data_IF_315563559111
#
_entry.id   IF_315563559111
#
_cell.length_a   1.000
_cell.length_b   1.000
_cell.length_c   1.000
_cell.angle_alpha   90.00
_cell.angle_beta   90.00
_cell.angle_gamma   90.00
#
_symmetry.space_group_name_H-M   'P 1'
#
loop_
_entity.id
_entity.type
_entity.pdbx_description
1 polymer ?
#
# COMPACT_ATOMS: atom_id res chain seq x y z
N UNK A 1 21.14 19.63 23.50
CA UNK A 1 21.77 19.00 24.65
C UNK A 1 20.43 19.26 26.11
N UNK A 2 20.57 20.46 26.46
CA UNK A 2 19.54 20.86 27.43
C UNK A 2 18.22 20.54 27.20
N UNK A 3 17.39 20.68 26.12
CA UNK A 3 16.18 20.18 25.42
C UNK A 3 16.10 18.70 25.60
N UNK A 4 17.40 17.67 25.52
CA UNK A 4 17.13 16.63 25.01
C UNK A 4 17.15 15.90 26.61
N UNK A 5 18.08 16.57 27.39
CA UNK A 5 18.11 16.63 28.69
C UNK A 5 16.76 16.64 29.94
N UNK A 6 15.66 17.80 29.45
CA UNK A 6 15.20 18.17 29.59
C UNK A 6 13.81 17.05 29.36
N UNK A 7 13.50 16.54 28.42
CA UNK A 7 12.71 15.80 27.43
C UNK A 7 13.12 14.17 28.44
N UNK A 8 13.72 13.44 28.36
CA UNK A 8 14.23 12.45 29.06
C UNK A 8 14.02 12.36 30.44
N UNK A 9 14.32 13.47 31.36
CA UNK A 9 13.99 13.57 32.77
C UNK A 9 12.69 13.78 32.89
N UNK A 10 11.71 14.32 31.93
CA UNK A 10 9.82 14.43 31.98
C UNK A 10 9.57 12.95 31.39
N UNK A 11 10.51 12.15 30.90
CA UNK A 11 9.67 10.98 30.54
C UNK A 11 9.87 9.85 31.33
N UNK A 12 11.03 10.08 32.11
CA UNK A 12 11.59 9.31 33.45
C UNK A 12 10.50 9.56 34.35
N UNK A 13 10.80 10.78 35.21
CA UNK A 13 9.36 11.13 35.72
C UNK A 13 8.02 10.86 35.83
N UNK A 14 7.84 10.68 34.20
CA UNK A 14 6.22 10.40 33.75
C UNK A 14 5.99 8.72 33.99
N UNK A 15 7.29 7.75 33.43
CA UNK A 15 6.95 6.44 34.05
C UNK A 15 7.06 5.85 35.64
N UNK A 16 7.85 6.81 36.31
CA UNK A 16 8.07 6.71 37.79
C UNK A 16 6.31 6.91 38.25
N UNK A 17 5.71 8.05 37.63
CA UNK A 17 4.62 8.07 38.18
C UNK A 17 3.11 7.29 37.58
N UNK A 18 3.45 6.86 36.42
CA UNK A 18 2.76 5.89 35.58
C UNK A 18 2.21 4.38 36.53
N UNK A 19 2.91 3.79 37.15
CA UNK A 19 3.01 2.54 37.85
C UNK A 19 2.25 1.57 36.81
N UNK A 20 2.73 1.34 36.02
CA UNK A 20 1.96 0.20 34.47
C UNK A 20 1.95 -1.39 35.33
N UNK A 21 0.74 -1.71 35.44
CA UNK A 21 0.32 -3.43 35.64
C UNK A 21 0.52 -3.90 34.52
N UNK A 22 0.56 -3.34 32.88
CA UNK A 22 0.11 -4.00 31.92
C UNK A 22 0.90 -3.03 30.76
N UNK A 23 1.77 -3.46 30.14
CA UNK A 23 2.33 -2.53 28.80
C UNK A 23 2.11 -3.68 27.78
N UNK A 24 1.08 -2.96 26.46
CA UNK A 24 0.84 -3.96 25.31
C UNK A 24 1.54 -2.46 24.16
N UNK A 25 2.07 -3.66 23.20
CA UNK A 25 3.17 -3.12 22.38
C UNK A 25 2.40 -3.68 20.90
N UNK A 26 2.18 -3.06 20.31
CA UNK A 26 0.99 -2.95 18.79
C UNK A 26 2.40 -2.84 17.64
N UNK A 27 1.93 -3.45 16.75
CA UNK A 27 2.69 -3.64 15.83
C UNK A 27 4.61 -4.16 15.97
N UNK A 28 4.83 -4.63 16.93
CA UNK A 28 5.84 -5.29 17.54
C UNK A 28 7.01 -4.94 16.68
N UNK A 29 6.93 -5.42 15.53
CA UNK A 29 7.84 -5.84 14.83
C UNK A 29 8.67 -4.27 14.04
N UNK A 30 7.74 -3.30 14.22
CA UNK A 30 8.47 -1.53 13.94
C UNK A 30 8.86 -1.05 14.92
N UNK A 31 9.58 -1.93 16.06
CA UNK A 31 9.71 -1.19 17.25
C UNK A 31 10.64 -2.26 17.99
N UNK A 32 11.57 -3.64 17.26
CA UNK A 32 13.03 -4.01 17.69
C UNK A 32 13.51 -3.32 17.85
N UNK A 33 14.30 -2.46 18.10
CA UNK A 33 15.37 -1.82 18.74
C UNK A 33 15.19 -1.33 19.83
N UNK A 34 13.58 -1.31 20.31
CA UNK A 34 13.05 -1.46 21.75
C UNK A 34 13.84 -2.47 22.91
N UNK A 35 13.74 -3.70 22.32
CA UNK A 35 14.24 -4.91 22.44
C UNK A 35 16.07 -4.79 22.78
N UNK A 36 16.68 -3.83 22.12
CA UNK A 36 18.38 -3.46 21.63
C UNK A 36 18.88 -2.61 23.01
N UNK A 37 19.77 -2.94 23.49
CA UNK A 37 20.73 -2.32 24.57
C UNK A 37 21.52 -0.69 24.13
N UNK A 38 20.95 -0.24 22.76
CA UNK A 38 21.81 0.65 22.32
C UNK A 38 20.18 2.16 22.24
N UNK A 39 20.74 3.50 22.14
CA UNK A 39 19.73 4.55 21.74
C UNK A 39 18.93 4.66 23.59
N UNK A 40 18.78 6.16 23.41
CA UNK A 40 17.76 6.54 24.38
C UNK A 40 16.35 6.43 25.04
N UNK A 41 15.84 5.57 23.33
CA UNK A 41 14.75 5.28 23.48
C UNK A 41 14.65 4.05 24.12
N UNK A 42 15.59 2.93 23.82
CA UNK A 42 15.65 1.47 24.20
C UNK A 42 15.74 1.63 25.56
N UNK A 43 16.51 2.81 26.26
CA UNK A 43 16.90 2.74 27.89
C UNK A 43 15.48 2.97 28.47
N UNK A 44 14.76 3.87 28.17
CA UNK A 44 13.04 4.24 28.57
C UNK A 44 12.54 2.79 28.65
N UNK A 45 11.90 2.35 27.64
CA UNK A 45 11.55 1.43 27.15
C UNK A 45 11.85 0.11 27.86
N UNK A 46 13.39 0.22 28.19
CA UNK A 46 13.48 -0.86 29.14
C UNK A 46 12.82 -1.01 30.86
N UNK A 47 12.98 0.83 31.61
CA UNK A 47 12.44 1.23 32.69
C UNK A 47 10.83 0.77 32.62
N UNK A 48 10.38 0.95 31.30
CA UNK A 48 9.00 0.69 31.47
C UNK A 48 8.70 -0.85 31.49
N UNK A 49 9.29 -2.08 31.17
CA UNK A 49 9.40 -3.45 30.69
C UNK A 49 9.56 -3.99 31.87
N UNK A 50 10.84 -3.09 32.74
CA UNK A 50 11.16 -3.77 34.17
C UNK A 50 10.41 -2.97 35.26
N UNK A 51 9.40 -2.67 35.51
CA UNK A 51 8.90 -1.91 35.92
C UNK A 51 8.28 -3.38 37.14
N UNK A 52 8.59 -2.69 38.29
CA UNK A 52 7.90 -4.10 39.69
C UNK A 52 6.69 -4.79 38.94
N UNK A 53 6.56 -6.22 38.81
CA UNK A 53 5.38 -6.38 38.72
C UNK A 53 4.35 -6.89 37.04
N UNK A 54 5.08 -5.80 36.54
CA UNK A 54 4.95 -5.36 34.85
C UNK A 54 4.32 -6.41 34.24
N UNK A 55 3.00 -7.07 33.24
CA UNK A 55 2.70 -7.59 32.10
C UNK A 55 3.45 -7.29 31.49
N UNK A 56 4.03 -7.77 30.40
CA UNK A 56 4.68 -7.06 28.52
C UNK A 56 3.42 -8.09 27.75
N UNK A 57 2.95 -7.46 27.04
CA UNK A 57 2.49 -8.06 25.85
C UNK A 57 2.63 -7.44 24.64
N UNK A 58 3.48 -8.60 23.79
CA UNK A 58 3.45 -8.25 22.22
C UNK A 58 2.94 -8.57 21.21
N UNK A 59 2.30 -7.67 20.40
CA UNK A 59 1.12 -7.87 19.40
C UNK A 59 1.59 -7.71 17.98
N UNK A 60 2.19 -8.58 17.22
CA UNK A 60 2.38 -8.77 15.68
C UNK A 60 1.61 -10.04 15.24
N UNK A 61 1.85 -9.07 13.83
CA UNK A 61 1.33 -10.30 12.64
C UNK A 61 2.44 -11.08 12.52
N UNK A 62 3.91 -10.23 12.01
CA UNK A 62 5.05 -11.01 11.73
C UNK A 62 6.19 -10.20 12.74
N UNK A 63 6.08 -11.05 13.85
CA UNK A 63 7.34 -10.71 14.70
C UNK A 63 8.20 -10.72 14.13
N UNK A 64 8.95 -11.48 13.91
CA UNK A 64 10.27 -11.59 12.90
C UNK A 64 10.01 -11.92 11.44
N UNK A 65 11.41 -11.80 10.84
CA UNK A 65 11.08 -12.27 9.16
C UNK A 65 10.96 -13.58 9.18
N UNK A 66 10.35 -14.37 8.34
CA UNK A 66 10.10 -16.28 8.46
C UNK A 66 11.10 -16.37 7.04
N UNK A 67 11.69 -15.51 6.36
CA UNK A 67 12.58 -16.02 5.59
C UNK A 67 13.52 -14.81 4.27
N UNK A 68 14.51 -15.00 4.08
CA UNK A 68 15.53 -14.03 3.92
C UNK A 68 15.53 -14.16 2.01
N UNK A 69 15.08 -13.62 1.11
CA UNK A 69 14.99 -13.58 -0.27
C UNK A 69 16.89 -13.20 -0.07
N UNK A 70 17.26 -13.46 -1.29
CA UNK A 70 18.82 -13.66 -2.11
C UNK A 70 19.33 -12.21 -2.19
N UNK A 71 17.84 -11.23 -2.48
CA UNK A 71 18.60 -10.00 -2.32
C UNK A 71 18.41 -9.06 -0.93
N UNK A 72 18.60 -10.26 -0.20
CA UNK A 72 18.30 -9.16 1.88
C UNK A 72 19.58 -10.52 2.64
N UNK A 73 20.38 -9.98 1.54
CA UNK A 73 21.30 -11.59 2.25
C UNK A 73 22.34 -10.81 3.75
N UNK A 74 22.07 -9.86 4.09
CA UNK A 74 22.58 -8.81 4.95
C UNK A 74 21.96 -8.78 6.06
N UNK A 75 20.60 -9.64 6.73
CA UNK A 75 19.86 -9.59 7.25
C UNK A 75 19.82 -11.07 8.13
N UNK A 76 19.93 -11.21 9.31
CA UNK A 76 20.38 -12.31 10.16
C UNK A 76 18.62 -12.98 10.33
N UNK A 77 17.82 -13.20 10.00
CA UNK A 77 16.21 -13.25 10.53
C UNK A 77 16.86 -14.24 11.59
N UNK A 78 17.29 -15.00 11.60
CA UNK A 78 17.28 -16.09 12.98
C UNK A 78 17.75 -15.27 14.45
N UNK A 79 18.24 -13.86 14.09
CA UNK A 79 18.93 -13.53 15.33
C UNK A 79 17.88 -12.85 15.51
N UNK A 80 16.87 -12.25 14.71
CA UNK A 80 15.56 -11.75 15.13
C UNK A 80 14.83 -12.19 16.05
N UNK A 81 14.27 -14.00 15.40
CA UNK A 81 13.63 -14.70 16.46
C UNK A 81 14.17 -14.95 17.48
N UNK A 82 15.72 -15.00 17.36
CA UNK A 82 16.18 -15.46 18.71
C UNK A 82 16.21 -14.34 19.60
N UNK A 83 16.42 -12.85 19.55
CA UNK A 83 16.14 -11.74 20.19
C UNK A 83 14.90 -11.54 20.24
N UNK A 84 14.29 -12.23 19.96
CA UNK A 84 12.46 -11.64 20.42
C UNK A 84 12.22 -12.85 21.21
N UNK A 85 12.61 -14.39 21.52
CA UNK A 85 12.52 -15.25 21.84
C UNK A 85 13.28 -14.71 23.58
N UNK A 86 14.37 -14.61 23.59
CA UNK A 86 15.47 -14.02 24.44
C UNK A 86 14.36 -12.71 25.62
N UNK A 87 13.62 -11.99 24.98
CA UNK A 87 13.10 -10.99 25.59
C UNK A 87 11.49 -11.82 26.40
N UNK A 88 11.18 -12.56 25.56
CA UNK A 88 10.05 -13.39 26.25
C UNK A 88 10.77 -14.26 27.31
N UNK A 89 11.95 -14.66 27.19
CA UNK A 89 12.02 -16.04 28.61
C UNK A 89 13.49 -15.53 29.18
N UNK A 90 12.98 -13.66 29.36
CA UNK A 90 13.90 -13.35 30.58
C UNK A 90 14.39 -14.35 31.68
N UNK A 91 13.09 -14.58 32.06
CA UNK A 91 13.41 -15.42 33.41
C UNK A 91 13.72 -16.89 33.35
N UNK A 92 13.81 -16.96 32.49
CA UNK A 92 14.03 -18.95 31.73
C UNK A 92 15.04 -18.86 30.47
N UNK A 93 16.41 -18.62 30.90
CA UNK A 93 17.36 -18.40 29.82
C UNK A 93 17.58 -20.10 29.55
N UNK A 94 17.79 -20.65 30.52
CA UNK A 94 18.28 -22.26 30.62
C UNK A 94 16.67 -22.50 29.30
N UNK A 95 15.93 -22.49 29.34
CA UNK A 95 14.75 -22.37 27.99
C UNK A 95 15.30 -22.11 26.71
N UNK A 96 15.74 -20.63 26.88
CA UNK A 96 16.50 -20.19 25.22
C UNK A 96 17.68 -21.24 24.61
N UNK A 97 18.34 -21.50 25.43
CA UNK A 97 19.92 -22.37 25.00
C UNK A 97 19.01 -24.07 24.96
N UNK A 98 18.22 -24.42 25.51
CA UNK A 98 17.30 -25.90 24.99
C UNK A 98 16.65 -25.77 23.91
N UNK A 99 16.10 -24.29 23.35
CA UNK A 99 15.48 -24.04 22.33
C UNK A 99 16.56 -23.95 21.08
N UNK A 100 17.36 -23.26 21.22
CA UNK A 100 18.37 -23.09 20.28
C UNK A 100 18.84 -24.72 19.48
N UNK A 101 19.63 -25.20 20.50
CA UNK A 101 19.86 -26.47 20.62
C UNK A 101 18.77 -27.64 19.31
N UNK A 102 17.68 -27.11 20.00
CA UNK A 102 16.55 -28.19 19.36
C UNK A 102 15.98 -27.70 18.20
N UNK A 103 16.13 -26.44 17.74
CA UNK A 103 16.18 -25.80 16.35
C UNK A 103 17.04 -25.99 15.55
N UNK A 104 18.19 -26.54 16.05
CA UNK A 104 19.71 -27.04 15.25
C UNK A 104 19.07 -27.88 14.72
N UNK A 105 19.17 -28.89 15.93
CA UNK A 105 18.80 -30.73 15.81
C UNK A 105 17.25 -30.64 14.70
N UNK A 106 16.56 -29.78 14.94
CA UNK A 106 15.31 -30.30 13.84
C UNK A 106 15.88 -29.75 12.74
N UNK A 107 16.91 -28.75 11.98
CA UNK A 107 17.07 -28.35 11.17
C UNK A 107 18.22 -29.34 10.58
N UNK A 108 18.90 -29.85 11.52
CA UNK A 108 19.97 -30.88 10.37
C UNK A 108 19.46 -32.19 10.04
N UNK A 109 18.61 -32.60 10.77
CA UNK A 109 17.73 -33.92 10.48
C UNK A 109 16.59 -33.47 9.32
N UNK A 110 15.89 -32.28 9.18
CA UNK A 110 15.67 -31.79 7.93
C UNK A 110 16.48 -32.09 6.61
N UNK A 111 17.65 -31.47 6.96
CA UNK A 111 18.38 -31.72 6.05
C UNK A 111 18.74 -32.97 5.28
N UNK A 112 19.23 -33.94 5.93
CA UNK A 112 19.44 -35.23 6.75
C UNK A 112 18.23 -36.38 6.40
N UNK A 113 17.56 -36.29 6.27
CA UNK A 113 16.21 -36.89 6.35
C UNK A 113 16.54 -38.59 6.43
N UNK A 114 17.52 -38.76 5.39
CA UNK A 114 17.97 -40.33 5.22
C UNK A 114 18.63 -41.04 6.29
N UNK A 115 19.51 -40.25 6.91
CA UNK A 115 20.56 -40.66 7.91
C UNK A 115 19.84 -40.57 9.68
N UNK A 116 18.75 -39.40 9.57
CA UNK A 116 18.59 -39.20 10.64
C UNK A 116 17.00 -39.98 10.77
N UNK A 117 16.89 -40.45 12.18
CA UNK A 117 15.60 -41.48 12.66
C UNK A 117 14.27 -40.38 12.30
N UNK A 118 13.20 -40.55 12.24
CA UNK A 118 11.97 -39.52 12.33
C UNK A 118 11.28 -39.43 13.96
N UNK A 119 12.11 -40.32 14.55
CA UNK A 119 11.51 -40.03 16.15
C UNK A 119 12.82 -38.57 16.71
N UNK A 120 13.70 -38.20 16.65
CA UNK A 120 14.39 -37.37 16.78
C UNK A 120 13.91 -36.33 16.45
N UNK A 121 13.64 -36.05 14.79
CA UNK A 121 12.97 -35.13 14.61
C UNK A 121 11.85 -34.51 15.56
N UNK A 122 11.06 -35.36 15.84
CA UNK A 122 9.65 -35.11 16.46
C UNK A 122 10.03 -34.92 18.03
N UNK A 123 11.03 -35.63 18.45
CA UNK A 123 11.25 -35.04 20.06
C UNK A 123 11.81 -33.54 19.92
N UNK A 124 12.64 -33.46 18.84
CA UNK A 124 13.47 -31.51 18.64
C UNK A 124 12.27 -30.72 18.84
N UNK A 125 10.90 -31.35 17.38
CA UNK A 125 9.66 -30.69 17.43
C UNK A 125 8.72 -30.22 18.71
N UNK A 126 8.43 -31.20 19.77
CA UNK A 126 8.36 -31.47 20.75
C UNK A 126 8.75 -30.58 21.93
N UNK A 127 10.15 -29.97 22.13
CA UNK A 127 11.12 -29.34 23.00
C UNK A 127 10.70 -28.17 22.27
N UNK A 128 10.50 -27.95 21.09
CA UNK A 128 10.44 -26.62 19.93
C UNK A 128 8.92 -26.25 20.44
N UNK A 129 8.00 -26.93 20.42
CA UNK A 129 6.52 -26.35 20.20
C UNK A 129 6.49 -26.58 22.66
N UNK A 130 6.58 -26.81 23.50
CA UNK A 130 6.71 -26.71 24.89
C UNK A 130 6.93 -25.94 25.04
N UNK A 131 8.69 -25.40 24.45
CA UNK A 131 9.32 -24.05 24.78
C UNK A 131 8.33 -22.42 24.45
N UNK A 132 7.74 -22.34 22.96
CA UNK A 132 7.37 -21.31 22.36
C UNK A 132 6.32 -21.72 23.00
N UNK A 133 4.65 -22.55 23.33
CA UNK A 133 3.86 -22.08 23.67
C UNK A 133 3.89 -21.34 24.93
N UNK A 134 4.69 -21.19 25.92
CA UNK A 134 4.71 -20.67 27.04
C UNK A 134 4.54 -19.32 27.08
N UNK A 135 5.15 -18.79 25.64
CA UNK A 135 5.21 -17.07 25.71
C UNK A 135 4.85 -16.86 24.69
N UNK A 136 4.19 -17.33 23.71
CA UNK A 136 3.73 -17.17 22.08
C UNK A 136 2.30 -18.01 21.95
N UNK A 137 1.40 -17.23 21.37
CA UNK A 137 -0.02 -17.47 20.69
C UNK A 137 0.23 -17.06 19.34
N UNK A 138 0.05 -17.95 18.70
CA UNK A 138 -0.06 -17.15 16.69
C UNK A 138 -1.35 -17.98 16.25
N UNK A 139 -2.43 -17.87 16.15
CA UNK A 139 -3.90 -17.69 15.73
C UNK A 139 -3.91 -17.60 14.25
N UNK A 140 -3.95 -18.55 13.27
CA UNK A 140 -3.73 -18.81 11.56
C UNK A 140 -5.80 -18.60 11.03
N UNK A 141 -5.94 -17.59 10.07
CA UNK A 141 -7.01 -17.52 9.43
C UNK A 141 -7.38 -18.60 8.97
N UNK A 142 -6.41 -19.67 8.33
CA UNK A 142 -6.42 -20.64 7.64
C UNK A 142 -7.11 -21.74 8.62
N UNK A 143 -6.94 -21.99 9.76
CA UNK A 143 -7.44 -22.68 10.33
C UNK A 143 -9.00 -22.75 10.51
N UNK A 144 -9.96 -21.66 10.01
CA UNK A 144 -10.94 -21.74 9.74
C UNK A 144 -11.55 -22.35 8.61
N UNK A 145 -11.33 -22.28 7.29
CA UNK A 145 -11.84 -22.97 6.22
C UNK A 145 -11.38 -24.67 6.39
N UNK A 146 -11.83 -25.57 6.12
CA UNK A 146 -12.27 -26.79 5.79
C UNK A 146 -10.76 -27.44 5.14
N UNK A 147 -10.57 -26.59 4.25
CA UNK A 147 -9.42 -26.94 3.14
C UNK A 147 -8.11 -26.54 3.42
N UNK A 148 -8.24 -25.02 4.22
CA UNK A 148 -7.30 -24.71 5.00
C UNK A 148 -6.18 -23.51 4.14
N UNK A 149 -7.47 -23.28 3.09
CA UNK A 149 -6.83 -22.33 1.93
C UNK A 149 -7.01 -20.94 1.70
N UNK A 150 -7.71 -20.40 3.47
CA UNK A 150 -7.44 -19.00 3.32
C UNK A 150 -8.68 -18.09 2.24
N UNK A 151 -9.59 -18.83 1.92
CA UNK A 151 -11.12 -18.40 0.77
C UNK A 151 -9.61 -17.73 0.07
N UNK A 152 -8.69 -18.29 -0.32
CA UNK A 152 -8.23 -17.86 -2.02
C UNK A 152 -8.36 -18.91 -2.90
N UNK A 153 -8.55 -18.31 -4.26
CA UNK A 153 -8.74 -19.13 -5.51
C UNK A 153 -7.48 -18.71 -6.19
N UNK A 154 -6.52 -19.40 -6.64
CA UNK A 154 -5.79 -19.15 -8.07
C UNK A 154 -6.34 -19.19 -9.41
N UNK A 155 -5.79 -17.76 -10.08
CA UNK A 155 -5.85 -17.87 -11.68
C UNK A 155 -5.06 -17.54 -12.42
N UNK A 156 -4.82 -18.02 -13.48
CA UNK A 156 -4.36 -17.95 -14.46
C UNK A 156 -4.58 -16.83 -15.25
N UNK A 157 -5.15 -15.72 -15.44
CA UNK A 157 -5.70 -14.79 -15.99
C UNK A 157 -4.80 -14.08 -17.07
N UNK A 158 -3.74 -13.61 -16.05
CA UNK A 158 -2.75 -12.76 -16.55
C UNK A 158 -2.20 -13.48 -17.57
N UNK A 159 -1.23 -15.05 -17.14
CA UNK A 159 -1.06 -15.17 -18.77
C UNK A 159 -1.50 -15.66 -19.45
N UNK A 160 -3.00 -15.49 -19.64
CA UNK A 160 -3.63 -15.44 -20.65
C UNK A 160 -3.68 -14.32 -21.65
N UNK A 161 -3.51 -13.27 -21.04
CA UNK A 161 -3.09 -11.67 -22.16
C UNK A 161 -1.46 -11.69 -22.61
N UNK A 162 -0.62 -12.69 -22.62
CA UNK A 162 0.30 -12.77 -23.60
C UNK A 162 0.37 -12.29 -24.79
N UNK A 163 0.86 -11.68 -25.55
CA UNK A 163 0.34 -11.10 -26.77
C UNK A 163 1.73 -11.41 -27.77
N UNK A 164 2.52 -11.30 -29.20
CA UNK A 164 3.47 -11.82 -29.66
C UNK A 164 4.42 -10.54 -29.93
N UNK A 165 3.74 -9.58 -30.03
CA UNK A 165 4.17 -8.15 -29.38
C UNK A 165 4.99 -7.98 -28.31
N UNK A 166 4.28 -8.33 -27.31
CA UNK A 166 5.14 -8.57 -26.21
C UNK A 166 6.94 -9.20 -25.77
N UNK A 167 6.52 -10.43 -26.93
CA UNK A 167 7.45 -11.08 -27.19
C UNK A 167 8.66 -10.59 -27.83
N UNK A 168 7.89 -10.14 -29.13
CA UNK A 168 9.13 -8.64 -29.96
C UNK A 168 9.45 -7.99 -29.39
N UNK A 169 9.00 -7.47 -28.58
CA UNK A 169 9.41 -6.00 -27.45
C UNK A 169 10.53 -6.59 -26.66
N UNK A 170 10.04 -7.63 -25.86
CA UNK A 170 11.69 -8.64 -25.36
C UNK A 170 12.29 -8.74 -26.30
N UNK A 171 12.72 -8.96 -27.19
CA UNK A 171 13.90 -9.15 -28.13
C UNK A 171 14.37 -8.38 -28.59
N UNK A 172 13.75 -7.23 -28.38
CA UNK A 172 14.31 -5.40 -29.20
C UNK A 172 15.13 -5.20 -27.67
N UNK A 173 14.36 -5.44 -26.55
CA UNK A 173 14.36 -5.05 -25.40
C UNK A 173 15.97 -5.31 -25.27
N UNK A 174 16.13 -7.13 -25.48
CA UNK A 174 17.52 -7.81 -25.01
C UNK A 174 18.26 -7.13 -25.55
N UNK A 175 18.18 -7.00 -27.20
CA UNK A 175 19.11 -6.56 -28.12
C UNK A 175 19.66 -5.36 -27.52
N UNK A 176 19.04 -4.31 -27.49
CA UNK A 176 19.05 -3.37 -26.70
C UNK A 176 20.61 -3.85 -25.51
N UNK A 177 20.19 -4.03 -24.23
CA UNK A 177 20.31 -4.45 -23.62
C UNK A 177 21.94 -5.45 -23.55
N UNK A 178 21.92 -5.93 -24.38
CA UNK A 178 23.30 -6.81 -24.67
C UNK A 178 24.48 -5.74 -25.69
N UNK A 179 24.16 -4.59 -27.00
CA UNK A 179 24.77 -3.47 -27.10
C UNK A 179 25.38 -2.83 -25.91
N UNK A 180 24.41 -2.53 -25.01
CA UNK A 180 24.58 -1.77 -23.57
C UNK A 180 25.27 -2.43 -22.44
N UNK A 181 25.76 -3.79 -22.64
CA UNK A 181 26.55 -4.97 -21.89
C UNK A 181 25.44 -4.56 -20.45
N UNK A 182 24.46 -4.03 -20.03
CA UNK A 182 23.39 -3.99 -19.26
C UNK A 182 22.87 -5.74 -18.25
N UNK A 183 23.20 -6.61 -18.93
CA UNK A 183 23.05 -8.35 -18.56
C UNK A 183 21.32 -8.30 -18.94
N UNK A 184 21.22 -9.48 -18.36
CA UNK A 184 19.75 -9.90 -18.46
C UNK A 184 18.39 -9.02 -18.10
N UNK A 185 17.46 -8.95 -18.96
CA UNK A 185 16.36 -8.29 -18.56
C UNK A 185 15.14 -8.80 -18.52
N UNK A 186 15.27 -10.52 -18.60
CA UNK A 186 14.01 -10.96 -18.81
C UNK A 186 12.73 -10.63 -17.36
N UNK A 187 13.24 -10.68 -16.68
CA UNK A 187 12.49 -10.59 -14.92
C UNK A 187 12.24 -9.10 -15.09
N UNK A 188 12.51 -7.99 -15.65
CA UNK A 188 12.09 -6.37 -15.77
C UNK A 188 10.78 -6.64 -16.98
N UNK A 189 10.96 -7.28 -17.84
CA UNK A 189 10.04 -7.49 -19.25
C UNK A 189 8.94 -8.46 -18.79
N UNK A 190 8.96 -9.51 -17.57
CA UNK A 190 7.94 -9.86 -17.01
C UNK A 190 7.19 -8.98 -16.07
N UNK A 191 8.04 -7.67 -15.74
CA UNK A 191 7.02 -7.30 -14.82
C UNK A 191 6.98 -6.04 -14.92
N UNK A 192 7.25 -4.90 -15.83
CA UNK A 192 6.77 -3.80 -16.34
C UNK A 192 7.01 -3.97 -17.69
N UNK A 193 5.78 -2.95 -18.22
CA UNK A 193 6.10 -2.38 -19.40
C UNK A 193 6.71 -1.29 -19.58
N UNK A 194 7.24 -1.08 -21.16
CA UNK A 194 8.02 -0.16 -21.54
C UNK A 194 9.73 0.74 -20.80
N UNK A 195 9.95 -0.92 -20.17
CA UNK A 195 11.41 0.09 -19.42
C UNK A 195 12.28 0.72 -19.60
N UNK A 196 12.50 0.89 -20.83
CA UNK A 196 13.28 2.20 -21.57
C UNK A 196 12.82 3.54 -20.91
N UNK A 197 11.46 3.24 -21.65
CA UNK A 197 10.51 4.91 -21.62
C UNK A 197 10.72 5.00 -19.83
N UNK A 198 10.45 3.87 -18.63
CA UNK A 198 9.87 4.00 -17.49
C UNK A 198 10.79 4.13 -16.68
N UNK A 199 11.64 3.23 -17.08
CA UNK A 199 12.62 3.16 -15.76
C UNK A 199 13.69 4.28 -15.30
N UNK A 200 14.26 4.04 -14.11
CA UNK A 200 14.69 5.64 -13.58
C UNK A 200 16.05 4.76 -12.50
N UNK A 201 17.20 4.99 -12.98
CA UNK A 201 18.27 4.60 -11.90
C UNK A 201 18.64 3.22 -12.05
N UNK A 202 17.82 2.52 -12.75
CA UNK A 202 18.14 1.59 -13.17
C UNK A 202 19.78 0.93 -13.66
N UNK A 203 20.35 -0.12 -13.68
CA UNK A 203 21.75 -0.18 -14.57
C UNK A 203 21.25 0.03 -15.68
N UNK A 204 20.50 -0.52 -16.55
CA UNK A 204 20.00 -0.62 -17.94
C UNK A 204 19.89 0.98 -18.43
N UNK A 205 18.92 1.71 -17.44
CA UNK A 205 18.52 2.76 -17.47
C UNK A 205 19.93 4.07 -18.05
N UNK A 206 20.59 3.52 -16.56
CA UNK A 206 22.10 4.72 -16.64
C UNK A 206 22.69 4.38 -17.66
N UNK A 207 23.43 2.84 -18.07
CA UNK A 207 24.09 2.61 -19.47
C UNK A 207 23.69 3.05 -20.54
N UNK A 208 22.07 3.16 -20.84
CA UNK A 208 21.28 4.37 -21.78
C UNK A 208 21.48 5.34 -22.27
N UNK A 209 21.28 6.13 -20.95
CA UNK A 209 21.71 7.64 -21.08
C UNK A 209 23.47 7.95 -21.13
N UNK A 210 23.81 7.08 -20.86
CA UNK A 210 25.37 7.02 -20.77
C UNK A 210 25.47 7.37 -22.39
N UNK A 211 25.35 6.33 -22.96
CA UNK A 211 25.44 6.01 -24.50
C UNK A 211 25.07 6.85 -25.85
N UNK A 212 23.50 8.18 -24.81
CA UNK A 212 22.92 9.00 -25.51
C UNK A 212 23.83 10.27 -25.78
N UNK A 213 24.84 10.42 -24.38
CA UNK A 213 25.57 11.64 -24.01
C UNK A 213 27.14 11.37 -24.76
N UNK A 214 27.23 10.09 -24.76
CA UNK A 214 28.39 9.66 -25.95
C UNK A 214 28.34 10.06 -27.12
N UNK A 215 29.68 9.25 -27.93
CA UNK A 215 29.92 9.76 -29.61
C UNK A 215 28.81 8.56 -30.38
N UNK A 216 28.07 9.16 -31.14
CA UNK A 216 26.66 8.65 -31.94
C UNK A 216 27.54 7.06 -31.77
N UNK A 217 26.41 6.07 -31.77
CA UNK A 217 26.30 5.22 -31.56
C UNK A 217 25.44 4.79 -32.97
N UNK A 218 25.87 4.21 -34.08
CA UNK A 218 24.97 3.83 -35.21
C UNK A 218 24.34 2.02 -35.01
N UNK A 219 24.68 1.33 -34.28
CA UNK A 219 24.59 -0.24 -34.00
C UNK A 219 22.77 0.64 -32.96
N UNK A 220 23.55 1.03 -31.73
CA UNK A 220 22.08 1.42 -30.93
C UNK A 220 21.01 2.06 -31.78
N UNK A 221 21.54 3.13 -32.87
CA UNK A 221 20.18 3.82 -33.08
C UNK A 221 19.58 3.05 -34.30
N UNK A 222 20.13 2.06 -34.62
CA UNK A 222 19.53 1.47 -35.60
C UNK A 222 18.52 0.30 -34.91
N UNK A 223 18.97 -0.34 -33.56
CA UNK A 223 18.28 -0.68 -32.65
C UNK A 223 16.85 -0.25 -32.09
N UNK A 224 17.29 0.83 -31.37
CA UNK A 224 16.24 1.79 -31.13
C UNK A 224 15.37 1.95 -32.44
N UNK A 225 15.46 2.24 -33.99
CA UNK A 225 14.58 2.84 -34.86
C UNK A 225 13.81 1.34 -35.41
N UNK A 226 14.39 0.05 -34.74
CA UNK A 226 13.32 -1.02 -35.05
C UNK A 226 12.83 -1.02 -33.73
N UNK A 227 13.16 -1.14 -32.53
CA UNK A 227 12.41 -1.10 -30.97
C UNK A 227 11.21 -0.12 -31.30
N UNK A 228 10.94 0.85 -31.94
CA UNK A 228 10.42 1.87 -32.06
C UNK A 228 8.62 1.15 -31.71
N UNK A 229 8.39 0.90 -32.55
CA UNK A 229 6.69 0.42 -32.24
C UNK A 229 6.74 -0.57 -30.67
N UNK A 230 7.65 -0.68 -30.06
CA UNK A 230 7.62 -1.02 -28.76
C UNK A 230 7.98 -0.26 -27.84
N UNK A 231 8.25 1.10 -27.98
CA UNK A 231 8.19 2.05 -27.37
C UNK A 231 6.96 3.33 -26.97
N UNK A 232 7.24 4.15 -26.12
CA UNK A 232 6.12 5.11 -25.74
C UNK A 232 6.42 6.03 -26.65
N UNK A 233 5.61 6.27 -27.61
CA UNK A 233 5.61 7.77 -28.08
C UNK A 233 4.70 8.81 -27.77
N UNK A 234 5.75 10.23 -27.31
CA UNK A 234 4.89 11.39 -27.34
C UNK A 234 3.98 11.83 -27.89
N UNK A 235 4.20 11.85 -29.03
CA UNK A 235 3.12 11.88 -29.96
C UNK A 235 1.64 11.34 -29.71
N UNK A 236 1.29 9.90 -29.83
CA UNK A 236 0.11 9.73 -29.24
C UNK A 236 -0.31 9.81 -27.85
N UNK A 237 0.31 10.13 -26.69
CA UNK A 237 0.15 10.37 -25.78
C UNK A 237 -0.17 11.82 -25.69
N UNK A 238 0.44 12.96 -26.61
CA UNK A 238 -0.29 13.93 -26.66
C UNK A 238 -1.56 14.07 -27.21
N UNK A 239 -1.78 13.35 -28.62
CA UNK A 239 -2.95 13.30 -28.71
C UNK A 239 -4.11 12.48 -28.53
N UNK A 240 -3.99 11.87 -27.08
CA UNK A 240 -4.82 10.90 -26.32
C UNK A 240 -5.42 9.79 -27.00
N UNK A 241 -4.46 8.90 -28.05
CA UNK A 241 -4.75 8.00 -28.43
C UNK A 241 -4.37 6.59 -27.78
N UNK A 242 -4.65 5.44 -27.91
CA UNK A 242 -5.13 4.29 -27.04
C UNK A 242 -3.46 4.24 -27.39
N UNK A 243 -3.29 3.44 -25.97
CA UNK A 243 -1.50 2.37 -26.01
C UNK A 243 -1.93 1.34 -24.90
N UNK A 244 -1.42 0.66 -26.05
CA UNK A 244 -1.63 -0.75 -25.13
C UNK A 244 -0.56 -0.94 -24.42
N UNK A 245 -1.37 -1.69 -23.43
CA UNK A 245 -0.49 -1.52 -21.99
C UNK A 245 0.82 -2.34 -21.99
N UNK A 246 1.17 -3.58 -23.01
CA UNK A 246 2.43 -3.64 -23.06
C UNK A 246 3.11 -4.60 -22.41
N UNK A 247 2.13 -5.43 -21.09
CA UNK A 247 2.35 -6.48 -20.52
C UNK A 247 0.93 -7.05 -19.94
N UNK A 248 1.40 -8.58 -20.21
CA UNK A 248 -0.13 -9.49 -20.12
C UNK A 248 -0.43 -9.12 -18.37
N UNK A 249 0.65 -9.57 -17.41
CA UNK A 249 -0.38 -8.87 -16.28
C UNK A 249 -0.96 -7.44 -16.02
N UNK A 250 -0.18 -6.22 -17.04
CA UNK A 250 -0.86 -5.40 -16.46
C UNK A 250 -2.04 -4.89 -17.36
N UNK A 251 -2.52 -5.90 -18.63
CA UNK A 251 -3.74 -5.81 -19.33
C UNK A 251 -4.42 -6.63 -18.37
N UNK A 252 -4.10 -7.55 -17.95
CA UNK A 252 -5.33 -8.22 -16.90
C UNK A 252 -5.82 -7.15 -15.76
N UNK A 253 -5.01 -6.91 -15.42
CA UNK A 253 -5.24 -5.68 -14.12
C UNK A 253 -6.15 -4.74 -14.84
N UNK A 254 -5.61 -3.95 -16.12
CA UNK A 254 -6.50 -2.80 -17.06
C UNK A 254 -8.11 -3.37 -17.41
N UNK A 255 -8.21 -4.71 -17.52
CA UNK A 255 -9.70 -5.43 -17.89
C UNK A 255 -10.21 -5.40 -16.69
N UNK A 256 -9.58 -5.51 -15.30
CA UNK A 256 -10.13 -5.60 -13.94
C UNK A 256 -10.91 -4.41 -13.63
N UNK A 257 -9.82 -2.86 -14.14
CA UNK A 257 -10.09 -1.56 -13.40
C UNK A 257 -10.64 -0.76 -14.02
N UNK A 258 -9.93 -0.41 -15.91
CA UNK A 258 -10.31 0.76 -16.59
C UNK A 258 -11.65 0.10 -17.50
N UNK A 259 -11.62 -1.23 -17.80
CA UNK A 259 -12.91 -1.84 -18.98
C UNK A 259 -14.24 -1.95 -18.29
N UNK A 260 -13.84 -2.50 -16.87
CA UNK A 260 -15.30 -2.46 -15.56
C UNK A 260 -15.73 -0.74 -15.66
N UNK A 261 -15.29 0.13 -16.21
CA UNK A 261 -15.71 1.07 -15.47
C UNK A 261 -15.36 1.81 -14.54
N UNK A 262 -14.12 1.00 -13.04
CA UNK A 262 -14.01 1.38 -12.22
C UNK A 262 -13.50 2.77 -12.05
N UNK A 263 -12.48 3.08 -13.04
CA UNK A 263 -11.36 4.58 -13.22
C UNK A 263 -12.71 5.66 -12.98
N UNK A 264 -14.10 5.27 -13.36
CA UNK A 264 -14.67 6.52 -12.57
C UNK A 264 -14.97 7.23 -11.01
N UNK A 265 -14.84 5.80 -10.42
CA UNK A 265 -15.16 5.93 -8.78
C UNK A 265 -13.92 6.99 -8.23
N UNK A 266 -14.29 7.65 -7.46
CA UNK A 266 -13.12 8.36 -6.69
C UNK A 266 -13.00 7.22 -5.24
N UNK A 267 -13.75 6.72 -4.90
CA UNK A 267 -13.82 5.62 -4.28
C UNK A 267 -14.84 4.13 -4.02
N UNK A 268 -14.22 2.87 -3.53
CA UNK A 268 -15.00 2.23 -3.01
C UNK A 268 -16.95 2.62 -2.93
N UNK A 269 -17.86 1.47 -3.57
CA UNK A 269 -18.96 2.00 -3.57
C UNK A 269 -19.17 1.12 -2.01
N UNK A 270 -20.01 1.92 -1.19
CA UNK A 270 -20.72 1.31 0.59
C UNK A 270 -21.20 -0.32 0.12
N UNK A 271 -20.73 -1.21 0.70
CA UNK A 271 -21.81 -2.42 0.51
C UNK A 271 -23.27 -2.79 0.84
N UNK A 272 -23.68 -1.47 1.83
CA UNK A 272 -24.94 -1.30 2.00
C UNK A 272 -25.22 0.06 2.08
N UNK A 273 -25.59 0.97 1.35
CA UNK A 273 -25.43 2.20 1.01
C UNK A 273 -27.19 2.53 1.79
N UNK A 274 -27.30 3.53 2.35
CA UNK A 274 -28.19 4.60 2.97
C UNK A 274 -29.56 5.08 1.74
N UNK A 275 -28.76 5.34 0.96
CA UNK A 275 -29.99 5.61 -0.56
C UNK A 275 -29.61 5.52 -1.93
N UNK A 276 -29.94 5.34 -2.72
CA UNK A 276 -29.73 4.94 -4.15
C UNK A 276 -28.09 5.81 -4.24
N UNK A 277 -27.43 5.24 -5.07
CA UNK A 277 -26.52 5.48 -5.74
C UNK A 277 -26.72 6.32 -6.85
N UNK A 278 -25.90 7.54 -6.89
CA UNK A 278 -26.15 8.11 -8.23
C UNK A 278 -25.24 8.16 -9.39
N UNK A 279 -25.47 8.31 -10.66
CA UNK A 279 -23.73 9.17 -11.07
C UNK A 279 -23.31 7.63 -11.78
N UNK A 280 -21.50 7.79 -11.77
CA UNK A 280 -20.76 6.52 -11.56
C UNK A 280 -20.82 5.47 -10.84
N UNK A 281 -21.67 5.62 -9.38
CA UNK A 281 -21.76 4.62 -8.82
C UNK A 281 -23.80 3.96 -8.64
N UNK A 282 -24.09 4.38 -9.90
CA UNK A 282 -25.54 3.27 -9.87
C UNK A 282 -24.94 2.20 -10.33
N UNK A 283 -24.08 2.26 -10.97
CA UNK A 283 -23.94 0.56 -12.03
C UNK A 283 -23.08 0.00 -12.19
N UNK A 284 -22.31 0.16 -10.56
CA UNK A 284 -20.42 -0.27 -10.74
C UNK A 284 -20.86 -1.67 -11.18
N UNK A 285 -19.89 -2.67 -11.56
CA UNK A 285 -19.77 -3.67 -12.12
C UNK A 285 -19.10 -4.47 -10.95
N UNK A 286 -19.75 -5.27 -10.67
CA UNK A 286 -18.82 -6.18 -9.25
C UNK A 286 -17.62 -6.71 -9.57
N UNK A 287 -17.33 -7.13 -10.93
CA UNK A 287 -16.10 -7.54 -11.38
C UNK A 287 -14.97 -6.34 -11.07
N UNK A 288 -13.90 -6.73 -10.57
CA UNK A 288 -13.12 -5.98 -10.53
C UNK A 288 -13.00 -4.41 -9.45
N UNK A 289 -14.30 -4.35 -9.08
CA UNK A 289 -14.95 -3.31 -8.18
C UNK A 289 -13.79 -4.13 -6.59
N UNK A 290 -12.70 -3.94 -6.42
CA UNK A 290 -12.48 -4.36 -5.05
C UNK A 290 -10.73 -3.99 -4.56
N UNK A 291 -10.59 -4.11 -3.58
CA UNK A 291 -8.81 -3.60 -3.61
C UNK A 291 -8.01 -4.47 -4.11
N UNK A 292 -7.53 -4.25 -5.08
CA UNK A 292 -6.44 -5.15 -5.26
C UNK A 292 -4.90 -4.72 -5.24
N UNK A 293 -3.92 -5.95 -4.10
CA UNK A 293 -3.06 -5.85 -3.40
C UNK A 293 -1.99 -6.41 -4.33
N UNK A 294 -0.90 -5.69 -4.96
CA UNK A 294 0.00 -5.84 -6.00
C UNK A 294 1.27 -5.90 -5.26
N UNK A 295 1.90 -6.91 -5.50
CA UNK A 295 3.36 -7.20 -4.81
C UNK A 295 4.45 -7.47 -6.41
N UNK A 296 5.40 -6.45 -5.80
CA UNK A 296 6.42 -6.55 -6.76
C UNK A 296 7.81 -6.33 -6.27
N UNK A 297 9.13 -7.24 -6.94
CA UNK A 297 10.47 -7.14 -6.74
C UNK A 297 11.43 -5.66 -7.29
N UNK A 298 10.32 -4.96 -7.69
CA UNK A 298 10.90 -4.19 -8.80
C UNK A 298 10.32 -2.41 -8.25
N UNK A 299 11.28 -1.31 -8.40
CA UNK A 299 10.58 0.00 -8.21
C UNK A 299 10.44 0.74 -9.60
N UNK A 300 10.55 -0.33 -10.39
CA UNK A 300 9.57 0.49 -11.48
C UNK A 300 7.96 -0.21 -12.10
N UNK A 301 8.06 -1.02 -11.35
CA UNK A 301 6.20 -1.43 -11.62
C UNK A 301 5.49 -0.41 -10.97
N UNK A 302 5.30 0.32 -9.68
CA UNK A 302 4.49 0.97 -9.40
C UNK A 302 3.96 2.19 -10.23
N UNK A 303 5.52 2.86 -10.61
CA UNK A 303 5.53 3.70 -12.01
C UNK A 303 4.36 3.45 -13.12
N UNK A 304 5.19 2.16 -13.60
CA UNK A 304 4.46 1.83 -14.83
C UNK A 304 2.58 1.70 -14.79
N UNK A 305 2.33 0.77 -13.84
CA UNK A 305 0.97 0.48 -13.39
C UNK A 305 0.23 2.29 -13.25
N UNK A 306 1.08 3.42 -12.56
CA UNK A 306 0.66 4.57 -12.17
C UNK A 306 0.45 5.14 -13.67
N UNK A 307 1.34 5.15 -14.10
CA UNK A 307 1.03 6.05 -15.48
C UNK A 307 0.14 5.80 -16.60
N UNK A 308 0.16 4.01 -16.66
CA UNK A 308 -0.38 3.90 -17.94
C UNK A 308 -2.05 3.81 -18.01
N UNK A 309 -2.23 3.54 -16.53
CA UNK A 309 -3.85 3.47 -16.00
C UNK A 309 -4.20 4.80 -15.96
N UNK A 310 -3.25 5.87 -15.39
CA UNK A 310 -3.86 7.10 -15.35
C UNK A 310 -4.03 7.79 -16.19
N UNK A 311 -3.38 7.64 -17.17
CA UNK A 311 -3.33 8.04 -19.04
C UNK A 311 -4.67 7.46 -19.39
N UNK A 312 -5.11 6.23 -19.45
CA UNK A 312 -6.05 5.52 -19.83
C UNK A 312 -7.14 6.21 -19.43
N UNK A 313 -7.49 6.44 -18.13
CA UNK A 313 -8.56 6.93 -17.46
C UNK A 313 -8.87 8.76 -17.72
N UNK A 314 -7.48 9.49 -18.04
CA UNK A 314 -7.69 10.35 -18.16
C UNK A 314 -8.18 10.66 -19.72
N UNK A 315 -7.46 10.07 -20.75
CA UNK A 315 -7.85 9.74 -22.42
C UNK A 315 -9.49 9.23 -22.46
N UNK A 316 -9.87 8.54 -21.27
CA UNK A 316 -11.43 7.94 -21.76
C UNK A 316 -12.08 9.24 -20.60
N UNK A 317 -11.85 9.83 -19.87
CA UNK A 317 -12.37 11.39 -19.29
C UNK A 317 -12.81 12.26 -20.44
N UNK A 318 -11.71 12.31 -21.12
CA UNK A 318 -11.83 13.53 -22.44
C UNK A 318 -12.35 12.90 -23.72
N UNK A 319 -12.50 11.70 -23.38
CA UNK A 319 -13.12 10.99 -25.03
C UNK A 319 -14.56 11.75 -24.85
N UNK A 320 -15.44 11.93 -24.28
CA UNK A 320 -16.42 12.64 -23.57
C UNK A 320 -16.65 13.71 -23.78
N UNK A 321 -15.54 14.56 -24.13
CA UNK A 321 -15.46 16.35 -24.04
C UNK A 321 -15.15 16.68 -25.66
N UNK A 322 -15.86 17.44 -26.34
CA UNK A 322 -14.79 18.23 -27.36
C UNK A 322 -13.40 19.13 -26.59
N UNK A 323 -12.44 18.52 -26.88
CA UNK A 323 -11.26 18.83 -26.87
C UNK A 323 -10.16 19.32 -27.70
N UNK A 324 -9.48 20.49 -27.80
CA UNK A 324 -8.99 21.14 -28.40
C UNK A 324 -7.19 21.55 -27.72
N UNK A 325 -7.03 20.18 -26.94
CA UNK A 325 -5.46 20.89 -26.66
C UNK A 325 -4.93 19.75 -26.04
N UNK A 326 -3.30 19.97 -26.07
CA UNK A 326 -2.43 18.37 -25.98
C UNK A 326 -2.64 17.65 -24.48
N UNK A 327 -2.42 16.64 -24.49
CA UNK A 327 -2.19 16.17 -23.05
C UNK A 327 -1.25 16.59 -22.19
N UNK A 328 0.08 16.94 -22.56
CA UNK A 328 0.81 18.24 -21.24
C UNK A 328 0.32 19.61 -21.27
N UNK A 329 -0.81 19.97 -21.69
CA UNK A 329 -1.96 21.03 -20.90
C UNK A 329 -2.93 21.02 -20.62
N UNK A 330 -3.55 19.40 -20.26
CA UNK A 330 -4.37 19.06 -19.47
C UNK A 330 -4.39 19.31 -18.53
N UNK A 331 -3.57 19.62 -17.59
CA UNK A 331 -3.34 20.51 -16.18
C UNK A 331 -4.02 21.95 -16.43
N UNK A 332 -3.48 22.27 -17.06
CA UNK A 332 -3.37 24.28 -17.30
C UNK A 332 -4.73 24.17 -17.61
N UNK A 333 -5.63 23.56 -18.73
CA UNK A 333 -6.43 23.30 -19.28
C UNK A 333 -7.66 23.33 -18.33
N UNK A 334 -7.57 22.20 -17.65
CA UNK A 334 -8.47 21.61 -16.54
C UNK A 334 -7.57 21.43 -15.00
N UNK A 335 -7.74 22.76 -14.32
CA UNK A 335 -7.34 23.23 -13.05
C UNK A 335 -7.90 22.20 -12.08
N UNK A 336 -7.28 21.37 -11.10
CA UNK A 336 -7.86 20.55 -10.15
C UNK A 336 -8.75 21.59 -9.63
N UNK A 337 -10.24 20.91 -9.18
CA UNK A 337 -10.72 21.69 -8.49
C UNK A 337 -10.86 21.48 -7.04
N UNK A 338 -10.50 21.13 -6.60
CA UNK A 338 -10.06 20.59 -4.71
C UNK A 338 -8.32 21.41 -4.63
N UNK A 339 -8.41 22.34 -4.93
CA UNK A 339 -6.79 23.17 -4.45
C UNK A 339 -7.01 23.74 -3.03
N UNK A 340 -6.22 23.64 -1.92
CA UNK A 340 -6.31 25.34 -1.40
C UNK A 340 -5.25 26.04 -1.56
N UNK A 341 -5.22 27.08 -2.19
CA UNK A 341 -4.04 28.18 -3.19
C UNK A 341 -3.90 29.34 -1.90
N UNK A 342 -2.39 29.43 -2.15
CA UNK A 342 -2.07 31.12 -1.27
C UNK A 342 -1.58 31.20 -2.57
N UNK A 343 -1.50 32.56 -2.39
CA UNK A 343 -1.32 34.26 -3.33
C UNK A 343 -0.97 35.03 -3.00
N UNK A 344 0.14 35.69 -3.19
CA UNK A 344 0.42 36.51 -2.29
C UNK A 344 0.57 36.68 -1.05
N UNK A 345 0.66 35.43 0.29
CA UNK A 345 0.79 35.29 1.47
C UNK A 345 -0.99 35.38 1.98
N UNK A 346 -1.76 35.80 1.08
CA UNK A 346 -3.29 35.62 1.28
C UNK A 346 -3.65 33.91 1.04
N UNK A 347 -4.49 33.12 1.49
CA UNK A 347 -5.46 32.42 1.48
C UNK A 347 -5.87 32.30 0.36
N UNK A 348 -6.24 31.98 -0.76
CA UNK A 348 -6.94 32.39 -1.88
C UNK A 348 -7.81 30.44 -1.94
N UNK A 349 -9.15 30.40 -2.41
CA UNK A 349 -9.71 29.37 -2.19
C UNK A 349 -10.13 28.39 -1.16
N UNK A 350 -10.09 29.15 0.01
CA UNK A 350 -10.51 29.40 1.50
C UNK A 350 -11.92 28.08 1.54
N UNK A 351 -12.79 28.60 0.25
CA UNK A 351 -14.34 28.16 -0.03
C UNK A 351 -14.21 26.38 -0.22
N UNK A 352 -13.04 26.16 -0.77
CA UNK A 352 -13.10 24.48 -0.58
C UNK A 352 -13.02 23.94 0.61
N UNK A 353 -12.22 24.30 1.65
CA UNK A 353 -12.01 24.07 2.88
C UNK A 353 -13.35 24.29 3.45
N UNK A 354 -14.41 24.50 3.41
CA UNK A 354 -15.90 24.16 3.88
C UNK A 354 -16.59 23.09 3.27
N UNK A 355 -15.73 22.09 2.09
CA UNK A 355 -16.16 21.25 2.35
C UNK A 355 -15.27 19.94 2.87
N UNK A 356 -14.17 20.33 2.98
CA UNK A 356 -13.47 19.20 4.34
C UNK A 356 -13.50 19.41 5.03
N UNK A 357 -13.73 20.78 6.20
CA UNK A 357 -14.41 20.48 7.37
C UNK A 357 -15.62 19.84 8.29
N UNK A 358 -14.47 19.13 9.15
CA UNK A 358 -15.61 18.12 9.59
C UNK A 358 -16.65 19.09 10.82
N UNK A 359 -17.79 19.08 10.36
CA UNK A 359 -18.76 20.00 11.44
C UNK A 359 -19.70 19.03 12.08
N UNK A 360 -19.17 18.71 13.22
CA UNK A 360 -19.86 17.82 14.79
C UNK A 360 -21.28 18.26 14.56
N UNK A 361 -21.59 19.54 14.39
CA UNK A 361 -22.70 19.93 14.25
C UNK A 361 -24.02 19.79 13.45
N UNK A 362 -23.34 19.50 12.38
CA UNK A 362 -23.77 19.08 11.29
C UNK A 362 -24.01 17.17 11.34
N UNK A 363 -23.32 17.19 11.59
CA UNK A 363 -22.78 15.45 11.72
C UNK A 363 -24.23 14.65 12.71
N UNK A 364 -24.08 15.73 13.95
CA UNK A 364 -25.01 15.54 14.89
C UNK A 364 -26.66 15.60 14.23
N UNK A 365 -26.86 16.52 13.45
CA UNK A 365 -27.90 17.06 13.01
C UNK A 365 -28.31 16.05 11.81
N UNK A 366 -27.87 15.65 10.84
CA UNK A 366 -27.87 14.86 9.72
C UNK A 366 -27.37 13.58 9.85
N UNK A 367 -28.27 12.84 10.18
CA UNK A 367 -28.39 11.21 9.94
C UNK A 367 -29.06 10.80 8.84
N UNK A 368 -28.30 10.18 8.02
CA UNK A 368 -28.85 9.82 6.66
C UNK A 368 -29.34 8.30 6.37
N UNK A 369 -28.81 7.12 6.85
CA UNK A 369 -29.80 6.32 7.56
C UNK A 369 -31.27 6.55 8.43
N UNK A 370 -30.98 7.40 9.27
CA UNK A 370 -32.34 8.29 10.03
C UNK A 370 -33.46 8.77 8.72
N UNK A 371 -33.14 9.67 8.29
CA UNK A 371 -33.40 10.57 7.35
C UNK A 371 -34.41 9.51 6.04
N UNK A 372 -33.60 7.95 5.40
CA UNK A 372 -33.91 7.36 4.93
C UNK A 372 -34.34 6.32 5.16
N UNK A 373 -34.87 6.58 6.35
CA UNK A 373 -35.83 5.60 7.35
C UNK A 373 -37.20 5.98 7.54
N UNK A 374 -37.08 7.34 7.39
CA UNK A 374 -38.32 8.47 7.80
C UNK A 374 -39.20 8.37 6.57
N UNK A 375 -38.75 8.15 5.33
CA UNK A 375 -39.81 8.21 3.91
C UNK A 375 -40.65 6.70 3.95
N UNK A 376 -41.68 7.19 3.08
CA UNK A 376 -42.72 6.65 3.36
C UNK A 376 -42.68 5.01 3.02
N UNK A 377 -42.10 4.73 1.89
CA UNK A 377 -41.35 3.73 0.69
C UNK A 377 -40.52 3.12 1.17
N UNK A 378 -41.15 2.22 2.20
CA UNK A 378 -39.48 1.06 2.63
C UNK A 378 -38.84 0.26 1.38
N UNK A 379 -38.58 0.93 0.04
CA UNK A 379 -37.52 1.18 -0.71
C UNK A 379 -36.93 2.07 -0.73
N UNK A 380 -35.20 1.98 -0.86
CA UNK A 380 -33.97 2.85 -0.90
C UNK A 380 -34.54 4.38 -1.41
N UNK A 381 -34.31 5.53 -0.31
CA UNK A 381 -34.52 6.78 -1.19
C UNK A 381 -33.57 7.31 -2.11
N UNK A 382 -34.05 7.69 -3.17
CA UNK A 382 -33.01 8.86 -4.08
C UNK A 382 -31.88 9.75 -3.07
N UNK A 383 -31.01 9.76 -3.99
CA UNK A 383 -30.04 10.59 -3.19
C UNK A 383 -30.31 12.10 -2.94
N UNK A 384 -31.31 12.60 -3.97
CA UNK A 384 -31.98 13.76 -3.85
C UNK A 384 -33.25 14.17 -3.07
N UNK A 385 -33.86 13.10 -2.74
CA UNK A 385 -34.41 13.05 -1.77
C UNK A 385 -33.73 13.11 -0.17
N UNK A 386 -32.82 12.79 -0.28
CA UNK A 386 -32.03 13.01 1.11
C UNK A 386 -31.61 14.31 1.22
N UNK A 387 -30.64 14.84 0.22
CA UNK A 387 -30.51 16.01 -0.12
C UNK A 387 -30.86 16.89 0.42
N UNK A 388 -32.76 16.32 0.07
CA UNK A 388 -33.44 17.90 -0.06
C UNK A 388 -33.66 17.94 1.50
N UNK A 389 -34.09 16.39 1.92
CA UNK A 389 -34.61 16.40 3.61
C UNK A 389 -33.46 16.98 4.34
N UNK A 390 -32.00 16.81 4.05
CA UNK A 390 -30.55 17.24 4.95
C UNK A 390 -30.60 18.78 4.90
N UNK A 391 -31.04 19.02 3.44
CA UNK A 391 -31.34 20.63 3.15
C UNK A 391 -31.74 21.74 3.93
N UNK A 392 -33.38 20.74 4.03
CA UNK A 392 -34.36 21.89 5.38
C UNK A 392 -34.07 21.37 6.98
N UNK A 393 -33.32 20.49 7.26
CA UNK A 393 -32.61 20.21 8.49
C UNK A 393 -31.60 21.18 8.72
N UNK A 394 -30.87 21.78 7.84
CA UNK A 394 -29.41 22.21 8.30
C UNK A 394 -30.01 23.99 7.75
N UNK A 395 -31.17 24.20 6.87
CA UNK A 395 -31.38 25.11 6.60
C UNK A 395 -32.18 25.83 8.21
N UNK A 396 -32.78 24.75 8.93
CA UNK A 396 -34.08 25.61 9.96
C UNK A 396 -32.22 25.92 11.39
N UNK A 397 -31.04 25.06 11.04
CA UNK A 397 -29.96 25.40 12.30
C UNK A 397 -29.36 26.67 11.64
N UNK A 398 -29.42 26.83 10.44
CA UNK A 398 -28.80 27.80 10.09
C UNK A 398 -29.33 29.37 10.40
N UNK A 399 -30.75 29.18 10.13
CA UNK A 399 -31.83 30.44 10.34
C UNK A 399 -31.25 30.59 11.85
N UNK A 400 -31.52 29.78 13.21
CA UNK A 400 -31.54 29.87 14.40
C UNK A 400 -29.95 31.11 14.70
N UNK A 401 -29.11 30.02 13.30
CA UNK A 401 -27.57 30.89 14.15
C UNK A 401 -27.56 32.11 13.62
N UNK A 402 -27.81 32.36 12.45
CA UNK A 402 -28.21 33.61 11.93
C UNK A 402 -28.90 34.62 12.65
N UNK A 403 -29.79 34.03 13.24
CA UNK A 403 -31.09 35.22 13.69
C UNK A 403 -30.46 35.43 15.04
N UNK A 404 -29.09 34.69 15.62
CA UNK A 404 -28.68 34.69 17.29
C UNK A 404 -27.51 35.63 17.12
N UNK A 405 -27.02 35.68 15.50
CA UNK A 405 -25.39 36.40 15.48
C UNK A 405 -25.83 37.71 15.76
N UNK A 406 -24.88 38.99 16.57
CA UNK A 406 -24.73 40.29 16.50
C UNK A 406 -24.52 40.93 14.91
N UNK A 407 -25.60 41.01 14.58
CA UNK A 407 -25.58 42.23 13.69
C UNK A 407 -24.53 43.18 14.02
N UNK A 408 -23.49 43.39 13.62
CA UNK A 408 -22.15 44.35 13.86
C UNK A 408 -22.60 44.92 12.12
N UNK A 409 -23.54 45.82 12.28
CA UNK A 409 -23.52 47.19 10.67
C UNK A 409 -22.36 47.41 10.39
N UNK A 410 -22.11 47.18 8.98
CA UNK A 410 -21.25 47.59 8.10
C UNK A 410 -21.34 49.27 8.37
N UNK A 411 -19.69 49.78 8.50
CA UNK A 411 -19.58 50.99 8.67
C UNK A 411 -18.40 50.90 7.70
#
# INVERSE_FOLDING_TARGET
>A
ELVGNLRQLLARSSLSALEPDLVILDEFQRFKYLLEDEGDVALLARELFDFPDVKVLLLSATPYKMYTLQAEAAEDHYGDFYRTVQFLLREQPEALDLLQLAIDRYRSGMLHLGEYGRGELLEAKEIIERILRKVMVRTERLAASADRNGMLSETLFAQDQVLPGDLEGFVHLDQIASALDAGDQVEYWKSSAYPLNLMDRYKLKRKFIDALDGPEDRELAALLKKARGHLLEWDTVEAYESVDPGNARLRAFWQDSVETGNWQLLWMPASLPYYRPAGPFRNVRPEGCTKSLIFSGWRVVPKTISVLLSYEAERRMLEETDKDFAYSELTKQRSPLLRFTLSRERLTGMRVFCLTYPCLALANAVDPLALAKSLPDGSLATQEQIFGAAKAQIGALLHRAIASAPFEGAG
#
